data_IF_120260656135
#
_entry.id   IF_120260656135
#
_cell.length_a   1.000
_cell.length_b   1.000
_cell.length_c   1.000
_cell.angle_alpha   90.00
_cell.angle_beta   90.00
_cell.angle_gamma   90.00
#
_symmetry.space_group_name_H-M   'P 1'
#
loop_
_entity.id
_entity.type
_entity.pdbx_description
1 polymer ?
#
# COMPACT_ATOMS: atom_id res chain seq x y z
N UNK A 1 -3.51 -7.30 -7.69
CA UNK A 1 -3.35 -6.36 -6.90
C UNK A 1 -2.73 -5.36 -8.07
N UNK A 2 -3.35 -3.64 -7.42
CA UNK A 2 -2.47 -2.91 -8.35
C UNK A 2 -1.73 -2.00 -7.72
N UNK A 3 -0.45 -1.91 -7.94
CA UNK A 3 0.65 -0.85 -7.12
C UNK A 3 0.81 0.15 -8.06
N UNK A 4 0.27 1.78 -7.50
CA UNK A 4 0.80 2.36 -8.54
C UNK A 4 1.76 3.66 -8.30
N UNK A 5 2.54 4.17 -8.66
CA UNK A 5 4.04 5.58 -8.57
C UNK A 5 2.63 6.67 -8.56
N UNK A 6 2.87 7.51 -8.01
CA UNK A 6 2.06 9.08 -7.81
C UNK A 6 3.48 9.78 -7.81
N UNK A 7 3.37 10.56 -9.25
CA UNK A 7 4.38 11.43 -9.19
C UNK A 7 5.71 10.80 -8.70
N UNK A 8 6.47 11.27 -7.83
CA UNK A 8 8.06 10.65 -7.48
C UNK A 8 7.72 9.64 -6.21
N UNK A 9 6.05 9.54 -6.02
CA UNK A 9 5.95 8.86 -4.89
C UNK A 9 5.19 6.97 -5.01
N UNK A 10 6.50 6.23 -4.31
CA UNK A 10 5.71 4.78 -4.85
C UNK A 10 6.01 4.12 -2.96
N UNK A 11 4.55 3.51 -3.34
CA UNK A 11 4.64 2.54 -2.24
C UNK A 11 5.88 1.63 -1.85
N UNK A 12 5.65 1.44 -1.11
CA UNK A 12 7.01 0.67 -0.22
C UNK A 12 6.35 -0.07 0.56
N UNK A 13 6.19 -1.54 0.41
CA UNK A 13 5.57 -2.88 0.61
C UNK A 13 6.62 -4.03 1.53
N UNK A 14 6.99 -3.76 2.43
CA UNK A 14 7.38 -4.87 2.87
C UNK A 14 7.35 -6.25 2.28
N UNK A 15 8.38 -7.24 2.36
CA UNK A 15 7.93 -8.59 1.82
C UNK A 15 7.16 -9.57 2.07
N UNK A 16 6.58 -9.53 3.64
CA UNK A 16 5.65 -10.36 4.27
C UNK A 16 4.49 -9.26 4.18
N UNK A 17 4.35 -8.11 4.02
CA UNK A 17 2.91 -7.63 3.64
C UNK A 17 2.23 -8.20 2.59
N UNK A 18 0.72 -7.79 2.88
CA UNK A 18 -0.06 -8.87 1.32
C UNK A 18 -0.82 -8.03 1.33
N UNK A 19 -1.28 -8.09 -0.16
CA UNK A 19 -2.27 -7.29 -0.83
C UNK A 19 -3.35 -7.48 -1.96
N UNK A 20 -4.23 -7.68 -1.42
CA UNK A 20 -5.35 -8.56 -2.23
C UNK A 20 -4.88 -8.33 -3.77
N UNK A 21 -5.55 -9.32 -4.77
CA UNK A 21 -5.58 -9.50 -6.32
C UNK A 21 -6.84 -7.75 -7.01
N UNK A 22 -7.20 -7.32 -5.92
CA UNK A 22 -8.46 -6.81 -6.66
C UNK A 22 -8.10 -5.68 -5.89
N UNK A 23 -7.15 -4.95 -4.60
CA UNK A 23 -6.78 -4.04 -3.77
C UNK A 23 -5.86 -2.99 -4.48
N UNK A 24 -5.90 -1.80 -4.20
CA UNK A 24 -5.27 -0.99 -5.18
C UNK A 24 -4.50 0.10 -3.93
N UNK A 25 -3.06 0.32 -4.65
CA UNK A 25 -1.98 0.82 -3.18
C UNK A 25 -1.42 2.06 -4.35
N UNK A 26 -1.22 3.24 -4.08
CA UNK A 26 -1.41 3.81 -4.56
C UNK A 26 -0.36 4.61 -4.00
N UNK A 27 0.56 5.69 -4.36
CA UNK A 27 1.27 6.90 -4.18
C UNK A 27 2.12 6.81 -2.85
N UNK A 28 2.08 7.80 -1.61
CA UNK A 28 3.07 7.33 -0.72
C UNK A 28 2.92 6.61 0.38
N UNK A 29 2.47 4.91 0.43
CA UNK A 29 2.25 4.14 1.27
C UNK A 29 3.38 3.55 1.88
N UNK A 30 3.61 3.15 3.17
CA UNK A 30 4.44 2.36 3.85
C UNK A 30 3.79 1.29 4.31
N UNK A 31 3.88 -0.01 3.95
CA UNK A 31 3.36 -1.19 4.54
C UNK A 31 4.32 -2.08 5.25
N UNK A 32 3.97 -1.91 6.71
CA UNK A 32 5.29 -2.82 7.77
C UNK A 32 5.33 -4.78 7.40
N UNK A 33 6.10 -5.31 7.78
CA UNK A 33 5.98 -6.69 7.72
C UNK A 33 4.63 -7.28 8.25
N UNK A 34 4.37 -7.92 7.50
CA UNK A 34 3.22 -8.95 8.16
C UNK A 34 1.66 -7.90 7.83
N UNK A 35 1.54 -6.35 7.89
CA UNK A 35 0.63 -5.79 7.23
C UNK A 35 -0.26 -6.66 6.03
N UNK A 36 -1.25 -6.37 5.74
CA UNK A 36 -2.50 -6.71 4.78
C UNK A 36 -3.19 -5.55 4.52
N UNK A 37 -3.67 -5.59 2.82
CA UNK A 37 -4.58 -4.96 2.25
C UNK A 37 -5.44 -5.87 1.61
N UNK A 38 -7.19 -5.73 2.05
CA UNK A 38 -7.87 -6.84 1.60
C UNK A 38 -8.18 -5.91 0.75
N UNK A 39 -9.60 -7.51 -0.08
CA UNK A 39 -10.11 -6.51 -1.52
C UNK A 39 -10.50 -6.38 -1.58
N UNK A 40 -11.07 -5.75 -2.43
CA UNK A 40 -11.50 -3.81 -2.81
C UNK A 40 -11.41 -2.77 -2.38
N UNK A 41 -9.90 -3.12 -1.68
CA UNK A 41 -9.76 -2.14 -0.58
C UNK A 41 -9.32 -0.93 -1.87
N UNK A 42 -8.78 0.25 -1.70
CA UNK A 42 -8.09 1.32 -2.01
C UNK A 42 -7.42 2.25 -1.21
N UNK A 43 -5.76 2.02 -1.00
CA UNK A 43 -5.02 3.15 -0.21
C UNK A 43 -4.12 4.07 -1.22
N UNK A 44 -4.78 4.83 -0.89
CA UNK A 44 -4.15 6.47 -1.34
C UNK A 44 -3.06 6.86 -0.61
N UNK A 45 -1.63 7.61 -0.98
CA UNK A 45 -0.90 8.42 -0.36
C UNK A 45 -0.92 9.32 -1.13
N UNK A 46 -1.91 10.48 -1.47
CA UNK A 46 -1.62 11.67 -2.33
C UNK A 46 -1.27 12.88 -1.34
N UNK A 47 -1.83 12.95 -0.32
CA UNK A 47 -1.77 14.16 0.21
C UNK A 47 -1.05 14.09 1.25
N UNK A 48 -1.02 13.35 2.18
CA UNK A 48 -0.48 12.48 2.91
C UNK A 48 0.39 11.01 3.21
N UNK A 49 1.64 11.10 4.04
CA UNK A 49 1.90 9.63 4.19
C UNK A 49 0.89 8.59 4.59
N UNK A 50 0.70 7.45 3.86
CA UNK A 50 0.13 5.85 4.66
C UNK A 50 0.94 5.25 5.45
N UNK A 51 0.70 4.68 6.58
CA UNK A 51 2.01 4.11 6.86
C UNK A 51 0.56 3.13 7.66
N UNK A 52 1.00 1.99 7.20
CA UNK A 52 0.42 0.14 7.93
C UNK A 52 1.32 -0.26 8.58
N UNK A 53 1.03 -0.15 9.99
CA UNK A 53 1.98 -0.97 11.31
C UNK A 53 1.73 -2.42 10.98
N UNK A 54 3.00 -3.06 11.58
CA UNK A 54 2.81 -4.57 11.64
C UNK A 54 1.67 -4.94 12.33
N UNK A 55 0.94 -6.44 11.31
CA UNK A 55 0.87 -7.58 11.58
C UNK A 55 -1.26 -6.89 10.88
#
# INVERSE_FOLDING_TARGET
MAVYQLDALTPHIEDSAWVADNAQVIGDVHMAADSSVWFSSVVRGDTATIRIGEG
#
